data_IF_130484626966
#
_entry.id   IF_130484626966
#
_cell.length_a   1.000
_cell.length_b   1.000
_cell.length_c   1.000
_cell.angle_alpha   90.00
_cell.angle_beta   90.00
_cell.angle_gamma   90.00
#
_symmetry.space_group_name_H-M   'P 1'
#
loop_
_entity.id
_entity.type
_entity.pdbx_description
1 polymer ?
#
# COMPACT_ATOMS: atom_id res chain seq x y z
N UNK A 1 -12.61 -16.76 70.37
CA UNK A 1 -11.82 -17.33 71.30
C UNK A 1 -10.31 -18.10 70.46
N UNK A 2 -9.53 -17.72 70.47
CA UNK A 2 -7.83 -18.39 70.10
C UNK A 2 -7.71 -19.17 68.60
N UNK A 3 -6.54 -18.70 67.78
CA UNK A 3 -5.89 -19.58 67.39
C UNK A 3 -5.27 -20.41 67.62
N UNK A 4 -4.49 -21.10 66.76
CA UNK A 4 -3.08 -21.55 65.83
C UNK A 4 -3.09 -22.69 65.56
N UNK A 5 -1.96 -23.06 64.41
CA UNK A 5 -0.98 -23.64 64.63
C UNK A 5 -1.15 -25.30 64.05
N UNK A 6 -0.67 -26.18 63.11
CA UNK A 6 0.34 -26.67 63.07
C UNK A 6 0.15 -26.71 61.14
N UNK A 7 1.59 -26.62 60.70
CA UNK A 7 3.03 -26.71 60.52
C UNK A 7 3.42 -27.35 59.15
N UNK A 8 4.83 -26.48 58.81
CA UNK A 8 5.61 -27.40 57.29
C UNK A 8 5.11 -26.63 56.40
N UNK A 9 5.81 -25.73 55.75
CA UNK A 9 7.09 -25.04 55.71
C UNK A 9 8.06 -25.85 54.60
N UNK A 10 9.10 -24.64 53.84
CA UNK A 10 10.25 -25.05 53.22
C UNK A 10 10.21 -25.68 51.56
N UNK A 11 10.32 -24.96 50.56
CA UNK A 11 11.74 -24.18 50.30
C UNK A 11 11.83 -23.99 48.62
N UNK A 12 11.65 -23.32 47.69
CA UNK A 12 12.44 -21.73 47.79
C UNK A 12 12.15 -21.10 46.40
N UNK A 13 11.72 -19.82 46.34
CA UNK A 13 12.06 -18.59 45.71
C UNK A 13 13.27 -19.03 44.52
N UNK A 14 12.69 -18.17 43.43
CA UNK A 14 13.17 -16.45 43.10
C UNK A 14 12.28 -16.39 41.64
N UNK A 15 11.57 -15.04 41.29
CA UNK A 15 11.36 -13.86 40.17
C UNK A 15 12.14 -14.11 39.06
N UNK A 16 11.29 -14.13 37.72
CA UNK A 16 10.90 -12.46 37.26
C UNK A 16 9.69 -12.27 36.05
N UNK A 17 8.87 -11.76 35.73
CA UNK A 17 8.47 -10.25 36.37
C UNK A 17 7.33 -9.56 36.02
N UNK A 18 6.78 -8.71 36.68
CA UNK A 18 5.94 -8.24 36.03
C UNK A 18 6.28 -6.63 35.16
N UNK A 19 6.26 -6.81 34.11
CA UNK A 19 5.92 -5.49 32.96
C UNK A 19 4.93 -5.93 31.82
N UNK A 20 3.57 -5.35 32.27
CA UNK A 20 2.23 -4.91 31.75
C UNK A 20 1.86 -3.87 32.38
N UNK A 21 2.59 -2.56 31.83
CA UNK A 21 2.47 -1.19 32.42
C UNK A 21 1.69 -0.88 31.96
N UNK A 22 0.53 -0.23 32.78
CA UNK A 22 -0.70 0.21 32.43
C UNK A 22 -0.60 1.90 31.77
N UNK A 23 -0.15 1.97 30.73
CA UNK A 23 -0.03 2.87 29.98
C UNK A 23 -1.26 3.17 28.92
N UNK A 24 -2.52 2.82 29.17
CA UNK A 24 -3.02 3.59 28.05
C UNK A 24 -3.47 4.91 27.43
N UNK A 25 -2.34 5.04 26.29
CA UNK A 25 -2.07 5.97 25.45
C UNK A 25 -3.97 6.50 25.05
N UNK A 26 -4.33 7.50 25.17
CA UNK A 26 -5.30 7.98 23.94
C UNK A 26 -4.66 7.58 22.97
N UNK A 27 -5.90 7.64 21.78
CA UNK A 27 -4.99 7.80 20.27
C UNK A 27 -4.48 9.03 19.83
N UNK A 28 -3.17 9.71 20.16
CA UNK A 28 -2.95 10.87 19.65
C UNK A 28 -2.87 11.27 18.11
N UNK A 29 -3.36 9.80 17.76
CA UNK A 29 -3.15 9.78 16.14
C UNK A 29 -4.56 10.79 15.52
N UNK A 30 -5.10 11.55 15.59
CA UNK A 30 -6.68 12.15 15.33
C UNK A 30 -5.54 13.75 14.54
N UNK A 31 -5.14 13.49 13.52
CA UNK A 31 -4.90 14.63 12.63
C UNK A 31 -6.08 15.38 12.17
N UNK A 32 -5.68 16.46 13.11
CA UNK A 32 -6.92 17.43 13.29
C UNK A 32 -8.65 16.76 12.56
N UNK A 33 -8.98 15.44 12.96
CA UNK A 33 -10.10 14.81 12.66
C UNK A 33 -9.78 13.82 11.29
N UNK A 34 -8.99 14.20 10.23
CA UNK A 34 -8.87 13.77 8.55
C UNK A 34 -9.19 12.45 8.66
N UNK A 35 -9.31 11.57 7.72
CA UNK A 35 -8.94 10.25 7.49
C UNK A 35 -7.74 10.14 6.80
N UNK A 36 -7.20 8.99 6.96
CA UNK A 36 -5.92 8.35 6.32
C UNK A 36 -6.31 7.33 5.21
N UNK A 37 -6.69 8.09 3.58
CA UNK A 37 -6.98 7.03 2.74
C UNK A 37 -5.43 6.46 1.69
N UNK A 38 -5.24 5.70 1.97
CA UNK A 38 -4.12 4.66 1.41
C UNK A 38 -4.14 3.65 0.24
N UNK A 39 -4.14 4.30 -0.95
CA UNK A 39 -4.33 3.90 -2.40
C UNK A 39 -3.44 3.11 -2.66
N UNK A 40 -3.85 1.20 -3.02
CA UNK A 40 -2.96 0.62 -3.65
C UNK A 40 -3.07 0.44 -4.86
N UNK A 41 -1.96 1.05 -5.77
CA UNK A 41 -1.76 1.47 -6.97
C UNK A 41 -0.44 0.46 -7.01
N UNK A 42 -0.69 -0.29 -8.70
CA UNK A 42 0.36 -1.05 -9.38
C UNK A 42 -0.38 -2.19 -10.59
N UNK A 43 0.91 -2.98 -11.22
CA UNK A 43 0.18 -3.63 -11.96
C UNK A 43 -0.48 -4.93 -11.97
N UNK A 44 -1.21 -5.40 -12.59
CA UNK A 44 -1.87 -6.49 -12.61
C UNK A 44 -0.95 -7.64 -12.51
N UNK A 45 -1.98 -8.58 -11.22
CA UNK A 45 -0.93 -9.61 -10.42
C UNK A 45 0.14 -9.10 -9.06
N UNK A 46 0.16 -7.74 -8.78
CA UNK A 46 1.47 -7.08 -8.40
C UNK A 46 1.12 -7.76 -6.85
N UNK A 47 -0.56 -7.59 -6.70
CA UNK A 47 -1.16 -8.25 -5.14
C UNK A 47 -1.49 -6.92 -4.67
N UNK A 48 -2.19 -6.07 -4.81
CA UNK A 48 -2.95 -4.97 -4.69
C UNK A 48 -4.00 -5.24 -3.28
N UNK A 49 -4.64 -6.48 -3.83
CA UNK A 49 -5.79 -6.78 -2.59
C UNK A 49 -5.40 -7.48 -1.76
N UNK A 50 -4.04 -8.52 -2.08
CA UNK A 50 -3.60 -8.73 -0.98
C UNK A 50 -2.54 -8.18 -0.36
N UNK A 51 -2.27 -7.09 -0.54
CA UNK A 51 -1.53 -5.93 0.65
C UNK A 51 -2.84 -5.10 1.27
N UNK A 52 -3.96 -4.77 0.38
CA UNK A 52 -5.04 -4.09 1.51
C UNK A 52 -5.92 -5.11 2.41
N UNK A 53 -5.85 -6.46 1.82
CA UNK A 53 -6.54 -7.29 2.78
C UNK A 53 -5.34 -7.17 4.19
N UNK A 54 -4.09 -7.80 4.18
CA UNK A 54 -2.81 -7.73 4.78
C UNK A 54 -2.38 -6.61 5.89
N UNK A 55 -2.13 -5.73 5.44
CA UNK A 55 -2.08 -4.38 5.94
C UNK A 55 -2.92 -3.39 7.02
N UNK A 56 -4.49 -4.15 6.23
CA UNK A 56 -5.81 -3.85 7.05
C UNK A 56 -5.90 -4.41 8.35
N UNK A 57 -5.60 -5.98 8.24
CA UNK A 57 -5.81 -6.94 9.20
C UNK A 57 -4.39 -6.53 10.05
N UNK A 58 -3.50 -6.30 9.90
CA UNK A 58 -2.25 -6.07 10.44
C UNK A 58 -2.52 -5.06 11.57
N UNK A 59 -3.04 -3.67 10.98
CA UNK A 59 -3.71 -2.20 11.60
C UNK A 59 -4.68 -2.51 12.50
N UNK A 60 -5.94 -3.48 12.22
CA UNK A 60 -6.81 -3.82 13.21
C UNK A 60 -6.27 -4.85 14.41
N UNK A 61 -5.42 -5.54 14.16
CA UNK A 61 -4.57 -6.79 14.83
C UNK A 61 -3.56 -6.23 15.78
N UNK A 62 -2.94 -5.30 15.26
CA UNK A 62 -1.52 -4.97 16.17
C UNK A 62 -1.64 -3.70 16.66
N UNK A 63 -2.49 -2.86 15.89
CA UNK A 63 -2.61 -1.42 16.40
C UNK A 63 -3.95 -0.74 17.25
N UNK A 64 -4.59 -1.69 16.79
CA UNK A 64 -6.07 -1.28 17.40
C UNK A 64 -6.97 -0.71 16.24
N UNK A 65 -6.58 -0.02 15.37
CA UNK A 65 -7.09 1.14 14.76
C UNK A 65 -8.10 0.43 13.73
N UNK A 66 -9.58 1.36 13.64
CA UNK A 66 -10.60 1.01 12.47
C UNK A 66 -10.11 1.64 11.08
N UNK A 67 -10.42 0.35 10.03
CA UNK A 67 -9.96 0.65 9.07
C UNK A 67 -11.05 -0.03 8.03
N UNK A 68 -11.67 1.04 7.29
CA UNK A 68 -12.52 1.06 5.93
C UNK A 68 -11.78 0.46 4.96
N UNK A 69 -12.18 -0.78 3.90
CA UNK A 69 -12.05 -1.56 3.27
C UNK A 69 -12.70 -0.87 1.92
N UNK A 70 -12.31 -0.62 0.92
CA UNK A 70 -12.46 0.01 -0.23
C UNK A 70 -12.07 -0.43 -1.49
N UNK A 71 -12.92 -1.23 -2.46
CA UNK A 71 -12.74 -1.79 -3.36
C UNK A 71 -13.41 -0.85 -4.85
N UNK A 72 -12.50 -0.67 -5.48
CA UNK A 72 -12.75 0.07 -6.64
C UNK A 72 -12.53 -0.67 -7.88
N UNK A 73 -11.95 -2.06 -8.02
CA UNK A 73 -12.10 -3.15 -9.09
C UNK A 73 -12.96 -3.70 -9.65
N UNK A 74 -13.70 -3.02 -10.43
CA UNK A 74 -15.30 -3.44 -10.72
C UNK A 74 -15.09 -4.96 -11.56
N UNK A 75 -13.88 -5.30 -11.70
CA UNK A 75 -13.67 -6.38 -12.46
C UNK A 75 -13.25 -7.59 -11.68
N UNK A 76 -12.96 -7.13 -10.10
CA UNK A 76 -12.92 -8.38 -9.39
C UNK A 76 -13.91 -9.55 -8.89
N UNK A 77 -13.08 -11.01 -9.33
CA UNK A 77 -14.34 -11.78 -9.02
C UNK A 77 -14.08 -11.90 -7.53
N UNK A 78 -13.26 -12.08 -6.79
CA UNK A 78 -12.89 -12.39 -5.65
C UNK A 78 -12.12 -11.04 -5.09
N UNK A 79 -12.34 -11.34 -3.71
CA UNK A 79 -11.57 -10.52 -3.27
C UNK A 79 -11.33 -11.01 -1.71
N UNK A 80 -9.82 -11.22 -0.95
CA UNK A 80 -9.45 -11.35 0.31
C UNK A 80 -9.66 -10.92 1.26
N UNK A 81 -10.74 -9.64 1.07
CA UNK A 81 -11.18 -8.80 2.35
C UNK A 81 -12.69 -8.55 2.60
N UNK A 82 -13.62 -8.47 3.23
CA UNK A 82 -14.80 -7.74 3.14
C UNK A 82 -14.85 -6.25 2.71
N UNK A 83 -15.34 -5.62 1.94
CA UNK A 83 -15.30 -4.28 1.30
C UNK A 83 -16.43 -4.00 1.51
N UNK A 84 -16.26 -2.46 2.88
CA UNK A 84 -17.25 -1.68 3.53
C UNK A 84 -17.76 -1.06 2.38
N UNK A 85 -17.19 -0.24 1.06
CA UNK A 85 -17.84 0.40 -0.29
C UNK A 85 -17.21 -0.62 -0.97
N UNK A 86 -17.90 -1.10 -2.29
CA UNK A 86 -17.63 -1.72 -3.02
C UNK A 86 -18.50 -1.11 -4.27
N UNK A 87 -17.58 -0.76 -5.03
CA UNK A 87 -18.07 -0.42 -6.66
C UNK A 87 -18.80 -1.28 -7.43
N UNK A 88 -18.44 -2.71 -7.21
CA UNK A 88 -19.14 -3.93 -7.88
C UNK A 88 -20.85 -3.87 -7.55
N UNK A 89 -21.03 -2.74 -6.58
CA UNK A 89 -22.51 -3.06 -5.94
C UNK A 89 -23.50 -1.65 -7.47
N UNK A 90 -22.71 -1.38 -8.52
CA UNK A 90 -23.33 0.16 -8.70
C UNK A 90 -22.17 -0.09 -10.21
N UNK A 91 -21.39 -0.58 -10.39
CA UNK A 91 -20.76 -0.90 -11.61
C UNK A 91 -20.17 -2.08 -11.61
N UNK A 92 -20.36 -2.81 -12.65
CA UNK A 92 -19.90 -4.28 -13.10
C UNK A 92 -19.17 -4.40 -14.23
N UNK A 93 -18.44 -4.96 -14.45
CA UNK A 93 -17.49 -4.70 -16.36
C UNK A 93 -18.70 -6.05 -16.99
N UNK A 94 -18.30 -7.29 -16.02
CA UNK A 94 -19.49 -8.28 -16.56
C UNK A 94 -20.71 -7.96 -17.47
N UNK A 95 -21.45 -7.15 -16.53
CA UNK A 95 -22.73 -6.32 -16.95
C UNK A 95 -22.52 -5.68 -18.09
N UNK A 96 -21.56 -4.64 -18.43
CA UNK A 96 -21.45 -3.56 -19.10
C UNK A 96 -21.13 -4.27 -20.81
N UNK A 97 -20.10 -5.37 -20.30
CA UNK A 97 -19.86 -6.17 -21.72
C UNK A 97 -21.76 -6.67 -22.39
N UNK A 98 -22.58 -7.17 -21.85
CA UNK A 98 -23.64 -7.63 -21.98
C UNK A 98 -24.92 -6.32 -22.72
N UNK A 99 -24.10 -5.37 -21.94
CA UNK A 99 -25.66 -4.24 -22.31
C UNK A 99 -24.98 -3.27 -23.48
N UNK A 100 -23.59 -3.56 -23.34
CA UNK A 100 -22.94 -2.40 -24.82
C UNK A 100 -22.35 -3.10 -25.55
N UNK A 101 -22.56 -4.54 -25.84
CA UNK A 101 -21.94 -5.64 -26.38
C UNK A 101 -20.46 -5.39 -26.22
N UNK A 102 -19.35 -4.76 -25.55
CA UNK A 102 -18.10 -5.08 -25.47
C UNK A 102 -17.31 -5.97 -25.23
N UNK A 103 -16.09 -5.97 -25.78
CA UNK A 103 -14.78 -6.92 -25.15
C UNK A 103 -14.47 -6.15 -23.81
N UNK A 104 -13.44 -7.20 -22.92
CA UNK A 104 -13.53 -7.20 -21.56
C UNK A 104 -12.48 -5.86 -21.21
N UNK A 105 -11.31 -5.10 -22.38
CA UNK A 105 -10.83 -4.18 -22.35
C UNK A 105 -11.87 -3.30 -22.08
N UNK A 106 -12.53 -3.07 -23.54
CA UNK A 106 -13.86 -1.79 -23.72
C UNK A 106 -14.52 -1.41 -22.46
N UNK A 107 -14.69 -2.77 -21.98
CA UNK A 107 -16.06 -2.78 -20.53
C UNK A 107 -15.34 -2.47 -19.23
N UNK A 108 -13.92 -3.05 -19.20
CA UNK A 108 -13.25 -2.28 -18.10
C UNK A 108 -12.83 -0.55 -18.30
N UNK A 109 -12.77 0.15 -19.20
CA UNK A 109 -12.51 1.00 -19.74
C UNK A 109 -13.87 1.95 -19.37
N UNK A 110 -15.20 1.28 -20.00
CA UNK A 110 -16.25 2.28 -19.86
C UNK A 110 -16.64 2.02 -18.24
N UNK A 111 -16.30 0.78 -17.67
CA UNK A 111 -16.19 0.85 -15.61
C UNK A 111 -15.45 1.91 -15.13
N UNK A 112 -14.95 2.03 -15.24
CA UNK A 112 -13.70 3.39 -14.97
C UNK A 112 -13.87 4.77 -15.27
N UNK A 113 -14.57 4.60 -16.19
CA UNK A 113 -15.55 6.45 -16.43
C UNK A 113 -16.88 6.42 -15.89
N UNK A 114 -17.59 5.11 -15.96
CA UNK A 114 -19.09 5.21 -15.39
C UNK A 114 -18.64 5.36 -13.80
N UNK A 115 -17.27 4.91 -13.02
CA UNK A 115 -17.12 5.09 -11.60
C UNK A 115 -17.24 6.31 -11.42
N UNK A 116 -16.10 7.48 -12.11
CA UNK A 116 -16.15 8.81 -11.94
C UNK A 116 -17.48 9.36 -11.39
N UNK A 117 -18.83 9.26 -11.65
CA UNK A 117 -20.41 9.44 -11.75
C UNK A 117 -20.61 9.65 -10.25
N UNK A 118 -20.29 7.94 -9.75
CA UNK A 118 -20.65 8.00 -8.15
C UNK A 118 -19.22 8.00 -7.20
N UNK A 119 -18.13 9.34 -7.47
CA UNK A 119 -17.12 9.15 -7.08
C UNK A 119 -17.56 9.99 -5.51
N UNK A 120 -18.45 11.07 -5.72
CA UNK A 120 -19.08 12.23 -4.53
C UNK A 120 -19.92 11.12 -3.38
N UNK A 121 -20.43 10.01 -4.18
CA UNK A 121 -21.20 9.44 -3.41
C UNK A 121 -20.38 8.35 -2.31
N UNK A 122 -19.30 7.49 -2.89
CA UNK A 122 -18.39 6.94 -2.65
C UNK A 122 -17.58 7.23 -1.61
N UNK A 123 -17.50 8.86 -1.05
CA UNK A 123 -16.50 9.48 -0.77
C UNK A 123 -17.59 9.69 0.42
N UNK A 124 -18.71 10.18 0.50
CA UNK A 124 -19.55 9.89 1.47
C UNK A 124 -20.06 9.30 2.43
N UNK A 125 -20.18 7.34 1.69
CA UNK A 125 -19.99 6.04 2.73
C UNK A 125 -18.57 6.46 3.16
N UNK A 126 -17.41 6.56 2.40
CA UNK A 126 -16.65 6.70 3.38
C UNK A 126 -16.70 7.60 4.66
N UNK A 127 -16.54 8.24 4.30
CA UNK A 127 -16.75 9.28 5.77
C UNK A 127 -17.89 9.02 6.40
N UNK A 128 -19.17 8.22 6.45
CA UNK A 128 -20.33 7.59 7.00
C UNK A 128 -19.25 6.66 8.14
N UNK A 129 -18.46 6.05 8.15
CA UNK A 129 -17.80 4.83 8.61
C UNK A 129 -16.99 5.20 9.84
N UNK A 130 -16.28 6.69 9.73
CA UNK A 130 -15.51 7.07 10.85
C UNK A 130 -13.98 6.24 11.66
N UNK A 131 -13.56 5.98 10.37
CA UNK A 131 -12.30 4.87 10.21
C UNK A 131 -11.07 5.62 10.32
N UNK A 132 -9.99 5.18 10.94
CA UNK A 132 -8.44 6.04 10.65
C UNK A 132 -7.93 5.94 9.69
N UNK A 133 -8.10 4.60 9.28
CA UNK A 133 -7.49 4.10 7.99
C UNK A 133 -8.72 3.73 6.98
N UNK A 134 -8.09 4.44 5.80
CA UNK A 134 -8.95 3.77 4.60
C UNK A 134 -8.40 2.99 3.98
N UNK A 135 -8.56 1.75 3.34
CA UNK A 135 -7.40 1.24 2.13
C UNK A 135 -8.12 0.91 1.42
N UNK A 136 -7.73 1.57 -0.02
CA UNK A 136 -8.37 1.53 -1.12
C UNK A 136 -7.65 0.75 -2.53
N UNK A 137 -8.32 -0.14 -2.91
CA UNK A 137 -7.71 -0.85 -3.63
C UNK A 137 -8.09 -0.55 -4.73
N UNK A 138 -7.06 -0.05 -5.91
CA UNK A 138 -7.58 0.10 -7.08
C UNK A 138 -8.00 -0.57 -8.50
N UNK A 139 -8.42 -0.10 -9.17
CA UNK A 139 -8.68 -1.36 -10.53
C UNK A 139 -7.36 -2.27 -10.75
N UNK A 140 -7.39 -3.33 -10.90
CA UNK A 140 -6.64 -4.28 -11.56
C UNK A 140 -5.65 -3.99 -12.43
N UNK A 141 -6.57 -3.55 -13.62
CA UNK A 141 -5.44 -2.53 -14.62
C UNK A 141 -5.01 -1.07 -14.48
N UNK A 142 -3.42 -1.08 -14.03
CA UNK A 142 -2.54 -0.06 -13.93
C UNK A 142 -3.14 1.43 -14.32
N UNK A 143 -2.56 1.06 -15.75
CA UNK A 143 -2.67 1.85 -16.63
C UNK A 143 -4.34 2.55 -16.90
N UNK A 144 -5.23 2.12 -16.45
CA UNK A 144 -6.75 2.86 -16.53
C UNK A 144 -6.70 3.73 -15.50
N UNK A 145 -5.88 3.00 -14.15
CA UNK A 145 -5.80 3.90 -12.66
C UNK A 145 -4.60 5.30 -13.27
N UNK A 146 -3.92 4.86 -13.87
CA UNK A 146 -2.47 5.90 -13.41
C UNK A 146 -2.93 6.95 -15.02
N UNK A 147 -3.17 6.42 -16.22
CA UNK A 147 -3.19 7.41 -17.70
C UNK A 147 -4.30 7.81 -17.79
N UNK A 148 -5.66 7.48 -17.60
CA UNK A 148 -7.04 7.61 -17.15
C UNK A 148 -7.29 8.52 -16.41
N UNK A 149 -7.79 9.74 -16.51
CA UNK A 149 -8.44 10.45 -16.15
C UNK A 149 -9.31 9.98 -14.64
N UNK A 150 -9.66 8.37 -14.82
CA UNK A 150 -10.39 7.91 -13.44
C UNK A 150 -9.55 8.02 -12.07
N UNK A 151 -8.29 7.39 -12.39
CA UNK A 151 -7.88 7.65 -11.17
C UNK A 151 -7.24 8.64 -10.05
N UNK A 152 -6.60 9.96 -11.43
CA UNK A 152 -6.54 11.22 -10.78
C UNK A 152 -7.89 11.95 -9.81
N UNK A 153 -9.44 11.82 -10.67
CA UNK A 153 -10.36 11.97 -10.27
C UNK A 153 -10.88 11.43 -8.88
N UNK A 154 -10.76 9.94 -8.50
CA UNK A 154 -10.61 9.14 -7.31
C UNK A 154 -9.78 9.76 -6.52
N UNK A 155 -8.71 9.93 -6.83
CA UNK A 155 -7.02 10.56 -5.88
C UNK A 155 -7.43 12.05 -5.33
N UNK A 156 -8.19 13.03 -6.40
CA UNK A 156 -8.68 14.34 -5.58
C UNK A 156 -10.13 14.62 -5.10
N UNK A 157 -10.83 12.96 -5.32
CA UNK A 157 -12.37 12.92 -5.00
C UNK A 157 -11.70 12.18 -2.57
N UNK A 158 -11.03 11.49 -2.90
CA UNK A 158 -10.53 10.88 -1.49
C UNK A 158 -9.99 12.30 -0.84
N UNK A 159 -8.78 13.34 -1.37
CA UNK A 159 -8.18 14.25 -0.99
C UNK A 159 -9.04 15.70 -0.45
N UNK A 160 -10.63 15.18 -1.13
CA UNK A 160 -11.69 15.68 -0.22
C UNK A 160 -12.13 15.92 1.10
N UNK A 161 -11.55 14.71 1.83
CA UNK A 161 -12.30 14.02 3.13
C UNK A 161 -10.94 13.22 3.88
N UNK A 162 -9.79 13.62 3.40
CA UNK A 162 -8.86 12.90 4.29
C UNK A 162 -7.00 12.99 3.31
N UNK A 163 -6.14 13.09 4.00
CA UNK A 163 -4.76 12.74 3.70
C UNK A 163 -4.67 11.65 2.84
N UNK A 164 -4.29 11.74 1.61
CA UNK A 164 -4.10 10.73 0.70
C UNK A 164 -2.72 10.29 0.57
N UNK A 165 -2.32 9.46 0.65
CA UNK A 165 -1.00 9.01 0.12
C UNK A 165 -1.57 7.49 -0.90
N UNK A 166 -0.27 7.07 -1.57
CA UNK A 166 -0.76 6.01 -2.52
C UNK A 166 0.56 5.11 -2.66
N UNK A 167 0.40 3.76 -2.69
CA UNK A 167 1.12 2.38 -2.45
C UNK A 167 1.89 2.16 -3.81
N UNK A 168 2.91 2.40 -4.49
CA UNK A 168 3.08 2.00 -5.77
C UNK A 168 3.31 0.92 -5.71
N UNK A 169 2.85 -0.56 -5.67
CA UNK A 169 3.23 -1.52 -5.50
C UNK A 169 4.10 -2.45 -6.75
N UNK A 170 5.00 -2.65 -6.54
CA UNK A 170 5.84 -3.68 -7.36
C UNK A 170 5.59 -4.95 -7.07
N UNK A 171 6.11 -5.73 -8.15
CA UNK A 171 6.08 -7.32 -8.32
C UNK A 171 7.77 -7.55 -8.13
N UNK A 172 7.87 -8.10 -6.70
CA UNK A 172 9.50 -8.34 -6.78
C UNK A 172 9.89 -9.58 -7.93
N UNK A 173 9.03 -10.47 -8.73
CA UNK A 173 9.26 -11.31 -9.79
C UNK A 173 9.14 -10.74 -10.81
N UNK A 174 8.78 -9.58 -11.39
CA UNK A 174 8.87 -8.36 -12.52
C UNK A 174 10.33 -7.76 -12.33
N UNK A 175 10.76 -7.57 -10.87
CA UNK A 175 12.27 -6.70 -10.63
C UNK A 175 13.66 -7.68 -10.70
N UNK A 176 13.61 -9.07 -11.03
CA UNK A 176 14.77 -9.42 -10.75
C UNK A 176 16.10 -8.80 -11.23
N UNK A 177 15.73 -8.59 -12.22
CA UNK A 177 17.37 -7.67 -13.38
C UNK A 177 17.32 -6.52 -12.45
N UNK A 178 18.91 -5.63 -12.50
CA UNK A 178 19.04 -4.09 -11.91
C UNK A 178 18.41 -3.49 -13.23
N UNK A 179 17.60 -3.56 -14.44
CA UNK A 179 17.33 -3.22 -15.69
C UNK A 179 15.51 -3.14 -15.20
N UNK A 180 15.30 -4.08 -14.95
CA UNK A 180 13.95 -4.43 -14.84
C UNK A 180 13.27 -3.98 -13.03
N UNK A 181 14.02 -3.60 -12.20
CA UNK A 181 13.94 -3.00 -11.37
C UNK A 181 13.94 -1.43 -11.26
N UNK A 182 15.25 -1.04 -12.14
CA UNK A 182 15.24 0.63 -12.72
C UNK A 182 13.75 0.88 -13.28
N UNK A 183 13.51 -0.19 -14.46
CA UNK A 183 12.17 0.03 -15.08
C UNK A 183 10.87 0.32 -14.17
N UNK A 184 10.91 -0.31 -13.08
CA UNK A 184 9.65 -0.73 -12.27
C UNK A 184 9.54 0.39 -11.05
N UNK A 185 10.85 1.36 -11.35
CA UNK A 185 10.59 2.22 -10.34
C UNK A 185 9.84 3.71 -10.90
N UNK A 186 10.90 4.22 -12.35
CA UNK A 186 10.72 4.83 -13.53
C UNK A 186 9.17 4.64 -13.39
N UNK A 187 8.04 3.55 -13.56
CA UNK A 187 6.55 3.71 -14.06
C UNK A 187 6.30 4.19 -12.56
N UNK A 188 7.07 3.63 -11.62
CA UNK A 188 6.19 3.79 -10.02
C UNK A 188 6.12 5.56 -9.88
N UNK A 189 7.56 6.22 -10.08
CA UNK A 189 7.92 7.67 -10.31
C UNK A 189 7.01 8.45 -11.23
N UNK A 190 6.77 7.86 -12.37
CA UNK A 190 5.66 8.43 -13.14
C UNK A 190 4.19 8.62 -13.13
N UNK A 191 3.90 7.36 -12.41
CA UNK A 191 2.48 7.43 -11.84
C UNK A 191 2.63 8.59 -10.46
N UNK A 192 3.30 8.42 -9.73
CA UNK A 192 3.50 9.74 -8.46
C UNK A 192 3.28 10.82 -9.14
N UNK A 193 3.69 10.91 -10.14
CA UNK A 193 3.68 12.41 -10.97
C UNK A 193 2.34 12.93 -11.54
N UNK A 194 1.54 11.72 -11.95
CA UNK A 194 0.23 11.98 -12.93
C UNK A 194 -0.69 11.74 -11.79
N UNK A 195 -0.70 11.12 -9.89
CA UNK A 195 -2.17 10.93 -9.12
C UNK A 195 -1.45 12.15 -8.12
N UNK A 196 -0.37 12.94 -8.66
CA UNK A 196 -0.23 13.98 -7.59
C UNK A 196 -0.15 14.23 -6.40
N UNK A 197 0.00 13.11 -5.58
CA UNK A 197 0.26 12.55 -4.17
C UNK A 197 1.42 12.11 -3.18
N UNK A 198 1.73 12.47 -2.38
CA UNK A 198 2.91 11.48 -1.56
C UNK A 198 2.77 10.13 -1.92
N UNK A 199 3.86 9.31 -2.42
CA UNK A 199 3.97 7.73 -2.63
C UNK A 199 5.03 6.75 -1.91
N UNK A 200 4.69 5.86 -1.68
CA UNK A 200 5.24 4.88 -1.04
C UNK A 200 5.68 4.32 -2.25
N UNK A 201 6.94 3.23 -2.21
CA UNK A 201 7.15 2.43 -3.06
C UNK A 201 7.25 0.91 -2.50
N UNK A 202 6.57 -0.01 -3.06
CA UNK A 202 6.60 -1.06 -2.09
C UNK A 202 6.71 -2.59 -3.03
N UNK A 203 7.77 -3.05 -2.88
CA UNK A 203 8.74 -4.35 -3.30
C UNK A 203 7.69 -5.68 -2.71
N UNK A 204 6.73 -5.76 -3.22
CA UNK A 204 5.83 -7.35 -2.62
C UNK A 204 6.34 -8.45 -2.98
N UNK A 205 5.43 -9.47 -2.83
CA UNK A 205 5.78 -10.89 -3.04
C UNK A 205 7.47 -11.21 -2.62
N UNK A 206 8.22 -10.87 -1.43
CA UNK A 206 9.59 -10.45 -0.95
C UNK A 206 10.18 -12.06 -0.56
N UNK A 207 8.74 -12.89 -0.45
CA UNK A 207 8.96 -14.03 0.28
C UNK A 207 9.16 -15.48 -1.07
N UNK A 208 8.89 -14.75 -2.23
CA UNK A 208 9.42 -15.92 -3.56
C UNK A 208 10.62 -16.24 -3.93
N UNK A 209 11.88 -15.47 -3.34
CA UNK A 209 13.13 -16.04 -3.09
C UNK A 209 13.43 -14.94 -4.79
N UNK A 210 14.86 -15.14 -4.99
CA UNK A 210 15.89 -14.13 -5.75
C UNK A 210 15.43 -12.58 -5.98
N UNK A 211 15.33 -12.27 -4.16
CA UNK A 211 15.16 -11.05 -3.69
C UNK A 211 16.22 -10.31 -3.35
N UNK A 212 17.34 -11.10 -3.21
CA UNK A 212 18.49 -10.77 -2.78
C UNK A 212 19.09 -9.68 -3.03
N UNK A 213 19.55 -9.66 -4.76
CA UNK A 213 19.85 -8.21 -5.54
C UNK A 213 19.26 -6.92 -4.69
N UNK A 214 17.82 -7.17 -4.71
CA UNK A 214 17.00 -6.07 -4.44
C UNK A 214 17.45 -5.80 -3.04
N UNK A 215 17.70 -6.42 -2.18
CA UNK A 215 17.92 -6.11 -0.73
C UNK A 215 19.13 -5.58 -0.83
N UNK A 216 20.35 -5.78 -1.57
CA UNK A 216 21.56 -6.03 -1.36
C UNK A 216 21.42 -3.99 -2.19
N UNK A 217 20.57 -3.53 -3.26
CA UNK A 217 20.57 -2.67 -3.47
C UNK A 217 19.76 -1.47 -2.75
N UNK A 218 18.58 -2.31 -2.23
CA UNK A 218 17.94 -1.15 -1.11
C UNK A 218 18.82 -1.27 0.18
N UNK A 219 20.15 -1.59 0.27
CA UNK A 219 20.81 -1.33 1.72
C UNK A 219 22.01 -0.22 1.32
N UNK A 220 22.41 -0.46 -0.22
CA UNK A 220 23.77 0.50 -0.63
C UNK A 220 23.19 0.68 -2.51
N UNK A 221 22.20 1.69 -2.74
CA UNK A 221 21.89 2.14 -4.10
C UNK A 221 22.67 2.36 -4.89
N UNK A 222 24.23 2.72 -4.50
CA UNK A 222 25.12 2.39 -5.58
C UNK A 222 25.34 1.57 -6.17
N UNK A 223 25.32 -0.33 -5.59
CA UNK A 223 25.13 -1.05 -6.14
C UNK A 223 24.22 -0.90 -7.58
N UNK A 224 23.43 -0.65 -7.87
CA UNK A 224 22.38 -0.58 -8.80
C UNK A 224 23.53 -0.01 -10.16
N UNK A 225 23.89 0.98 -9.89
CA UNK A 225 24.91 1.60 -11.01
C UNK A 225 25.90 0.29 -11.75
N UNK A 226 26.27 -0.18 -10.31
CA UNK A 226 27.44 -1.45 -10.76
C UNK A 226 26.41 -2.68 -11.47
N UNK A 227 25.45 -3.10 -10.69
CA UNK A 227 24.67 -4.15 -11.23
C UNK A 227 23.89 -3.45 -12.81
N UNK A 228 23.82 -2.72 -13.47
CA UNK A 228 23.11 -2.02 -14.31
C UNK A 228 24.25 -2.30 -15.93
N UNK A 229 25.69 -1.46 -14.83
CA UNK A 229 26.74 -1.68 -15.76
C UNK A 229 27.09 -3.44 -16.11
N UNK A 230 26.92 -4.09 -16.00
CA UNK A 230 27.75 -5.94 -15.30
C UNK A 230 26.38 -6.78 -16.03
N UNK A 231 25.08 -5.80 -16.87
CA UNK A 231 24.28 -6.58 -17.66
C UNK A 231 24.58 -6.44 -19.48
N UNK A 232 26.07 -5.36 -19.47
CA UNK A 232 26.74 -5.37 -21.04
C UNK A 232 25.25 -4.77 -21.93
N UNK A 233 24.43 -4.11 -21.96
CA UNK A 233 23.39 -3.86 -22.81
C UNK A 233 24.03 -2.81 -24.20
N UNK A 234 25.00 -2.72 -23.90
CA UNK A 234 25.53 -1.62 -24.89
C UNK A 234 25.01 -0.37 -24.62
N UNK A 235 23.92 -0.36 -25.90
CA UNK A 235 23.37 1.70 -25.73
C UNK A 235 22.26 1.53 -24.62
N UNK A 236 21.83 -0.10 -24.25
CA UNK A 236 20.16 -0.05 -23.44
C UNK A 236 21.04 0.22 -21.79
N UNK A 237 22.58 -0.17 -21.54
CA UNK A 237 22.94 0.41 -20.00
C UNK A 237 23.21 1.79 -20.29
N UNK A 238 23.48 2.74 -21.38
CA UNK A 238 23.67 4.18 -21.21
C UNK A 238 22.65 4.46 -20.93
N UNK A 239 21.06 4.08 -22.01
CA UNK A 239 19.86 4.47 -21.32
C UNK A 239 19.55 4.12 -19.78
N UNK A 240 20.13 3.40 -19.21
CA UNK A 240 19.66 3.18 -18.09
C UNK A 240 20.49 3.81 -16.80
N UNK A 241 21.63 3.76 -17.17
CA UNK A 241 22.28 4.58 -16.82
C UNK A 241 21.99 6.46 -16.31
N UNK A 242 21.88 7.02 -17.47
CA UNK A 242 20.96 8.55 -17.61
C UNK A 242 19.41 8.26 -16.66
N UNK A 243 18.77 7.13 -16.62
CA UNK A 243 17.19 6.89 -16.05
C UNK A 243 17.66 6.71 -14.84
N UNK A 244 18.59 6.27 -14.26
CA UNK A 244 19.44 5.53 -12.73
C UNK A 244 19.80 7.12 -11.73
N UNK A 245 20.42 7.92 -12.78
CA UNK A 245 20.21 9.44 -11.97
C UNK A 245 19.38 10.08 -12.04
N UNK A 246 18.40 10.52 -12.62
CA UNK A 246 16.61 10.70 -12.03
C UNK A 246 16.19 10.32 -10.70
N UNK A 247 16.29 8.42 -10.77
CA UNK A 247 15.85 7.85 -9.88
C UNK A 247 16.71 8.15 -8.30
N UNK A 248 18.17 8.21 -8.59
CA UNK A 248 18.54 8.79 -7.53
C UNK A 248 18.58 9.69 -6.73
N UNK A 249 17.47 10.93 -7.43
CA UNK A 249 17.61 12.18 -6.76
C UNK A 249 16.43 11.90 -6.13
N UNK A 250 15.29 11.13 -6.84
CA UNK A 250 14.01 10.82 -6.40
C UNK A 250 13.97 9.65 -5.39
N UNK A 251 14.73 8.93 -5.08
CA UNK A 251 14.45 7.45 -4.02
C UNK A 251 15.28 7.72 -2.47
N UNK A 252 15.16 8.98 -2.38
CA UNK A 252 15.91 9.89 -0.93
C UNK A 252 14.71 9.81 -0.30
N UNK A 253 13.67 10.55 -1.62
CA UNK A 253 11.64 10.45 -0.37
C UNK A 253 11.35 9.30 -0.95
N UNK A 254 11.54 8.64 -1.98
CA UNK A 254 10.74 7.52 -2.54
C UNK A 254 11.39 6.27 -1.94
N UNK A 255 12.00 5.78 -1.25
CA UNK A 255 12.98 4.87 -0.93
C UNK A 255 11.87 3.72 -0.23
N UNK A 256 12.07 2.48 -1.61
CA UNK A 256 11.24 1.13 -2.12
C UNK A 256 11.35 -0.20 -0.89
N UNK A 257 10.30 -0.13 -0.30
CA UNK A 257 10.28 -0.69 0.99
C UNK A 257 9.66 -2.96 0.50
N UNK A 258 10.94 -3.34 1.24
CA UNK A 258 10.35 -4.81 0.61
C UNK A 258 9.27 -6.02 1.80
N UNK A 259 8.24 -6.18 1.24
CA UNK A 259 6.97 -6.48 1.61
C UNK A 259 6.64 -7.72 1.01
N UNK A 260 5.97 -9.22 2.24
CA UNK A 260 5.84 -9.93 2.04
C UNK A 260 3.72 -9.91 2.39
N UNK A 261 3.29 -9.81 1.25
CA UNK A 261 1.67 -9.77 1.60
C UNK A 261 1.11 -10.46 2.20
N UNK A 262 1.43 -11.64 1.70
CA UNK A 262 1.11 -13.47 1.95
C UNK A 262 1.91 -13.86 3.56
N UNK A 263 3.07 -13.32 3.82
CA UNK A 263 3.40 -13.40 5.00
C UNK A 263 3.50 -12.83 6.30
N UNK A 264 3.17 -11.50 6.04
CA UNK A 264 3.09 -10.09 6.83
C UNK A 264 4.96 -9.66 7.37
N UNK A 265 5.45 -9.78 6.15
CA UNK A 265 7.54 -9.69 6.33
C UNK A 265 6.85 -7.94 5.86
N UNK A 266 8.03 -7.20 6.71
CA UNK A 266 7.98 -5.64 6.43
C UNK A 266 6.56 -5.33 6.46
N UNK A 267 5.20 -5.51 7.20
CA UNK A 267 4.52 -4.38 7.27
C UNK A 267 4.38 -3.64 8.31
N UNK A 268 5.36 -3.91 9.30
CA UNK A 268 5.68 -2.72 10.24
C UNK A 268 6.39 -2.06 9.79
N UNK A 269 6.85 -1.99 8.43
CA UNK A 269 7.77 -0.68 8.56
C UNK A 269 6.88 -0.23 7.02
N UNK A 270 6.09 -0.79 6.81
CA UNK A 270 5.22 0.31 5.91
C UNK A 270 4.97 1.21 6.67
N UNK A 271 3.98 0.55 8.03
CA UNK A 271 3.51 1.22 8.27
C UNK A 271 4.18 2.85 9.26
N UNK A 272 5.45 2.51 9.34
CA UNK A 272 6.45 3.75 10.09
C UNK A 272 6.69 4.56 8.69
N UNK A 273 6.91 4.04 7.75
CA UNK A 273 6.80 5.13 6.26
C UNK A 273 5.54 5.67 6.02
N UNK A 274 4.41 5.04 6.70
CA UNK A 274 3.17 5.41 5.89
C UNK A 274 2.76 7.14 7.05
N UNK A 275 3.84 6.41 8.46
CA UNK A 275 3.65 7.46 9.62
C UNK A 275 4.63 9.10 9.60
N UNK A 276 5.38 8.38 8.75
CA UNK A 276 6.79 8.83 8.48
C UNK A 276 6.44 10.23 7.47
N UNK A 277 5.63 9.61 6.30
CA UNK A 277 4.70 10.52 5.24
C UNK A 277 3.83 11.38 5.50
N UNK A 278 3.67 11.14 6.63
CA UNK A 278 2.37 12.12 7.04
C UNK A 278 2.73 13.43 7.78
N UNK A 279 3.93 13.26 9.11
CA UNK A 279 4.66 14.60 9.69
C UNK A 279 5.30 15.18 8.38
N UNK A 280 5.93 14.70 7.09
CA UNK A 280 6.23 15.77 5.97
C UNK A 280 5.63 16.67 5.35
N UNK A 281 3.77 15.96 5.20
CA UNK A 281 2.87 16.89 4.84
C UNK A 281 2.36 17.66 5.90
N UNK A 282 2.56 17.26 6.68
CA UNK A 282 1.76 18.60 7.85
C UNK A 282 2.69 19.45 8.13
N UNK A 283 4.51 19.32 7.85
CA UNK A 283 5.14 20.45 8.19
C UNK A 283 5.01 21.50 6.99
N UNK A 284 4.26 21.37 6.48
CA UNK A 284 4.14 22.63 4.84
C UNK A 284 2.94 23.28 5.26
N UNK A 285 1.90 23.19 5.99
CA UNK A 285 0.66 24.23 6.06
C UNK A 285 0.75 24.77 7.36
#
# INVERSE_FOLDING_TARGET
MNACMFVGNNRFSLVEDNLFDQTYRQPEHRLGGSYLNIVMAGLAGAGKSQLTHSFGKWLKEKQGFEVCYVNLDAGAEWLPYEPDVDVRRFVRVDQIMKDESLGINGAIIAAADRMVQYLDRIVSWISELDSEFVLVDSPGQYEIFVFRDSGPKTVQALQKVGTTIALNIIDAQLALSPSAFLTALELATASSLRLGVTTINVVNKADLGGTEKIKAILSNPRLMREAIEQERGGAITDLALGLLEHIEHVMTAQRPLLVSALRGEGIADLYKAVNEALCVCGDLT
#
